data_IF_570749267632
#
_entry.id   IF_570749267632
#
_cell.length_a   1.000
_cell.length_b   1.000
_cell.length_c   1.000
_cell.angle_alpha   90.00
_cell.angle_beta   90.00
_cell.angle_gamma   90.00
#
_symmetry.space_group_name_H-M   'P 1'
#
loop_
_entity.id
_entity.type
_entity.pdbx_description
1 polymer ?
#
# COMPACT_ATOMS: atom_id res chain seq x y z
N UNK A 1 -19.12 12.08 13.26
CA UNK A 1 -18.43 12.70 11.98
C UNK A 1 -17.54 11.32 11.62
N UNK A 2 -17.75 10.91 10.80
CA UNK A 2 -17.02 9.30 10.32
C UNK A 2 -16.63 9.38 8.64
N UNK A 3 -16.19 10.64 8.30
CA UNK A 3 -16.13 10.68 6.71
C UNK A 3 -14.93 10.69 7.25
N UNK A 4 -13.67 10.38 8.32
CA UNK A 4 -12.48 10.56 8.15
C UNK A 4 -12.44 8.81 8.42
N UNK A 5 -13.12 7.86 8.67
CA UNK A 5 -12.85 6.49 9.26
C UNK A 5 -13.06 5.80 8.47
N UNK A 6 -11.93 5.43 7.89
CA UNK A 6 -11.54 4.28 6.82
C UNK A 6 -10.51 3.32 7.33
N UNK A 7 -10.10 2.55 7.00
CA UNK A 7 -9.28 1.58 6.62
C UNK A 7 -8.70 1.10 5.17
N UNK A 8 -7.22 1.56 4.74
CA UNK A 8 -6.99 1.75 3.55
C UNK A 8 -5.73 0.81 3.37
N UNK A 9 -5.76 -0.23 2.21
CA UNK A 9 -4.70 -0.80 1.83
C UNK A 9 -3.94 -0.51 0.98
N UNK A 10 -2.84 0.13 1.04
CA UNK A 10 -1.49 0.26 -0.19
C UNK A 10 -1.01 -0.50 -0.64
N UNK A 11 -1.12 -1.20 -1.89
CA UNK A 11 -0.52 -1.83 -2.48
C UNK A 11 0.42 -2.34 -3.45
N UNK A 12 1.63 -2.93 -3.78
CA UNK A 12 2.15 -2.09 -4.80
C UNK A 12 3.73 -2.98 -5.28
N UNK A 13 3.78 -3.14 -6.38
CA UNK A 13 5.84 -3.32 -6.31
C UNK A 13 6.43 -2.37 -5.86
N UNK A 14 8.12 -3.21 -4.97
CA UNK A 14 9.06 -2.02 -4.70
C UNK A 14 9.32 -0.89 -5.71
N UNK A 15 9.55 -0.20 -4.74
CA UNK A 15 10.08 1.31 -5.80
C UNK A 15 8.62 2.09 -6.77
N UNK A 16 7.23 1.72 -6.16
CA UNK A 16 6.16 2.16 -6.21
C UNK A 16 5.83 3.33 -5.42
N UNK A 17 6.20 3.69 -4.38
CA UNK A 17 6.71 4.91 -3.42
C UNK A 17 5.64 4.47 -2.72
N UNK A 18 5.35 3.49 -1.46
CA UNK A 18 4.62 3.09 -0.43
C UNK A 18 4.46 3.63 0.55
N UNK A 19 6.38 3.61 0.83
CA UNK A 19 6.20 4.11 2.50
C UNK A 19 6.67 5.71 2.03
N UNK A 20 6.91 6.08 0.84
CA UNK A 20 6.50 8.05 0.84
C UNK A 20 5.21 8.52 1.36
N UNK A 21 4.57 7.50 0.42
CA UNK A 21 2.95 8.07 0.59
C UNK A 21 2.49 7.86 2.23
N UNK A 22 3.12 6.46 2.78
CA UNK A 22 2.64 6.54 3.90
C UNK A 22 3.28 7.70 4.99
N UNK A 23 4.56 8.25 4.99
CA UNK A 23 5.00 9.34 5.59
C UNK A 23 3.89 10.39 5.52
N UNK A 24 4.06 10.59 4.17
CA UNK A 24 3.17 12.09 3.93
C UNK A 24 1.49 11.72 4.84
N UNK A 25 1.82 10.88 4.58
CA UNK A 25 -0.07 10.57 5.15
C UNK A 25 -0.18 10.50 6.57
N UNK A 26 1.55 10.04 7.56
CA UNK A 26 1.51 10.11 8.91
C UNK A 26 1.39 11.54 9.37
N UNK A 27 2.47 12.41 8.22
CA UNK A 27 3.12 13.71 8.10
C UNK A 27 1.22 14.71 8.68
N UNK A 28 0.37 14.32 7.71
CA UNK A 28 -1.27 14.81 7.98
C UNK A 28 -2.09 14.76 9.33
N UNK A 29 -1.52 13.49 9.58
CA UNK A 29 -2.26 12.91 11.14
C UNK A 29 -3.00 11.77 10.67
N UNK A 30 -2.83 11.18 9.52
CA UNK A 30 -3.43 9.74 9.68
C UNK A 30 -2.40 8.93 10.80
N UNK A 31 -3.31 7.83 11.06
CA UNK A 31 -2.58 6.15 11.67
C UNK A 31 -1.82 5.54 10.39
N UNK A 32 -0.73 5.71 10.38
CA UNK A 32 -0.22 4.62 9.27
C UNK A 32 0.44 3.28 9.91
N UNK A 33 0.47 2.15 9.02
CA UNK A 33 1.41 0.64 9.16
C UNK A 33 1.68 0.48 7.96
N UNK A 34 3.32 0.53 7.90
CA UNK A 34 4.28 0.12 7.12
C UNK A 34 4.52 -1.68 7.35
N UNK A 35 3.61 -2.45 7.03
CA UNK A 35 4.15 -3.42 7.22
C UNK A 35 5.69 -4.82 6.97
N UNK A 36 6.04 -3.66 5.60
CA UNK A 36 7.94 -3.86 6.20
C UNK A 36 8.65 -3.82 6.89
N UNK A 37 7.60 -2.90 7.97
CA UNK A 37 8.51 -2.96 9.39
C UNK A 37 8.24 -4.18 9.93
N UNK A 38 9.58 -4.37 11.15
CA UNK A 38 9.29 -5.58 11.52
C UNK A 38 8.38 -6.06 12.88
N UNK A 39 8.09 -6.83 12.99
CA UNK A 39 6.75 -7.43 13.92
C UNK A 39 5.61 -7.87 13.09
N UNK A 40 5.18 -7.58 11.67
CA UNK A 40 3.99 -7.84 11.12
C UNK A 40 4.11 -8.71 9.78
N UNK A 41 5.03 -9.34 10.05
CA UNK A 41 5.39 -10.88 8.70
C UNK A 41 6.18 -11.97 9.74
N UNK A 42 6.15 -13.08 9.01
CA UNK A 42 6.39 -14.67 9.66
C UNK A 42 8.14 -14.66 8.89
N UNK A 43 8.45 -15.59 9.44
CA UNK A 43 10.09 -15.41 8.72
C UNK A 43 9.58 -16.17 6.80
N UNK A 44 8.23 -16.91 6.81
CA UNK A 44 8.17 -16.58 5.49
C UNK A 44 7.07 -15.74 4.38
N UNK A 45 7.76 -14.63 4.93
CA UNK A 45 7.29 -12.92 4.42
C UNK A 45 5.84 -13.53 4.22
N UNK A 46 5.04 -13.86 4.95
CA UNK A 46 3.58 -13.72 5.08
C UNK A 46 3.02 -12.87 6.11
N UNK A 47 1.91 -11.87 6.10
CA UNK A 47 1.76 -11.36 7.43
C UNK A 47 1.17 -12.28 8.71
N UNK A 48 1.68 -11.73 9.45
CA UNK A 48 1.37 -12.44 10.64
C UNK A 48 -0.53 -12.49 10.98
N UNK A 49 -1.13 -13.15 10.39
CA UNK A 49 -2.33 -12.92 10.46
C UNK A 49 -3.14 -12.55 11.80
N UNK A 50 -2.89 -13.01 12.91
CA UNK A 50 -3.77 -12.61 14.20
C UNK A 50 -2.97 -11.17 14.43
N UNK A 51 -2.02 -10.84 14.31
CA UNK A 51 -1.38 -9.50 14.52
C UNK A 51 -2.02 -8.52 13.52
N UNK A 52 -1.81 -9.25 12.54
CA UNK A 52 -2.94 -7.48 11.60
C UNK A 52 -4.39 -7.53 11.64
N UNK A 53 -5.11 -8.48 12.05
CA UNK A 53 -6.26 -8.74 12.35
C UNK A 53 -6.71 -7.80 13.43
N UNK A 54 -5.47 -8.12 14.94
CA UNK A 54 -5.83 -6.99 15.57
C UNK A 54 -5.85 -5.80 15.55
N UNK A 55 -4.83 -5.32 14.84
CA UNK A 55 -4.75 -3.71 13.99
C UNK A 55 -5.94 -3.21 13.55
N UNK A 56 -6.21 -4.30 13.11
CA UNK A 56 -7.62 -3.97 11.97
C UNK A 56 -8.87 -3.97 12.77
N UNK A 57 -9.08 -4.54 13.97
CA UNK A 57 -10.37 -4.69 15.23
C UNK A 57 -9.70 -3.73 16.01
N UNK A 58 -8.77 -3.06 16.12
CA UNK A 58 -8.48 -1.71 17.19
C UNK A 58 -8.55 -0.34 16.38
N UNK A 59 -8.45 -0.36 15.04
CA UNK A 59 -8.55 0.89 14.47
C UNK A 59 -9.77 0.91 13.59
N UNK A 60 -10.47 1.91 13.20
CA UNK A 60 -11.25 2.02 12.50
C UNK A 60 -10.45 3.14 11.48
N UNK A 61 -9.97 3.56 11.66
CA UNK A 61 -9.22 4.72 10.56
C UNK A 61 -7.61 4.34 10.80
N UNK A 62 -7.19 3.40 9.80
CA UNK A 62 -5.77 3.12 9.53
C UNK A 62 -5.35 2.94 7.96
N UNK A 63 -4.31 3.48 7.62
CA UNK A 63 -3.88 3.20 6.28
C UNK A 63 -2.38 2.27 6.32
N UNK A 64 -2.61 0.99 5.84
CA UNK A 64 -1.58 -0.28 6.03
C UNK A 64 -1.49 -0.08 4.95
N UNK A 65 0.18 -0.48 4.76
CA UNK A 65 0.76 -0.85 3.23
C UNK A 65 1.65 -1.82 3.43
N UNK A 66 1.50 -2.79 2.26
CA UNK A 66 2.31 -3.56 2.17
C UNK A 66 1.60 -4.83 0.78
N UNK A 67 2.76 -6.06 0.21
CA UNK A 67 2.49 -6.59 -0.58
C UNK A 67 2.84 -7.93 0.09
N UNK A 68 1.81 -9.18 0.27
CA UNK A 68 2.12 -10.21 0.53
C UNK A 68 1.07 -11.24 0.05
N UNK A 69 1.61 -12.23 -0.44
CA UNK A 69 0.93 -13.57 -0.47
C UNK A 69 -0.57 -13.66 0.14
N UNK A 70 -0.87 -13.62 2.01
CA UNK A 70 -1.83 -13.59 2.09
C UNK A 70 -2.67 -12.63 2.54
N UNK A 71 -2.54 -11.01 1.97
CA UNK A 71 -2.96 -10.01 2.03
C UNK A 71 -4.35 -10.18 1.80
N UNK A 72 -5.21 -11.20 0.92
CA UNK A 72 -6.09 -10.74 0.26
C UNK A 72 -7.06 -11.53 1.23
N UNK A 73 -6.88 -12.56 1.86
CA UNK A 73 -7.74 -12.72 2.95
C UNK A 73 -8.26 -12.00 3.92
N UNK A 74 -7.93 -10.57 3.71
CA UNK A 74 -8.19 -9.26 4.58
C UNK A 74 -8.83 -8.62 4.14
N UNK A 75 -9.17 -8.83 2.67
CA UNK A 75 -9.52 -8.15 1.29
C UNK A 75 -10.91 -7.09 2.23
N UNK A 76 -11.77 -8.30 2.72
CA UNK A 76 -13.19 -7.15 3.06
C UNK A 76 -13.41 -6.59 4.10
N UNK A 77 -12.07 -6.72 5.04
CA UNK A 77 -11.55 -5.60 6.60
C UNK A 77 -10.94 -3.86 5.92
N UNK A 78 -10.63 -3.79 4.87
CA UNK A 78 -10.73 -2.94 4.04
C UNK A 78 -11.76 -2.01 3.66
N UNK A 79 -11.69 -0.94 3.59
CA UNK A 79 -12.51 -0.13 2.99
C UNK A 79 -12.07 -0.30 1.39
N UNK A 80 -11.05 0.31 0.92
CA UNK A 80 -10.25 0.36 -0.32
C UNK A 80 -9.05 -0.59 -0.12
N UNK A 81 -8.75 -0.86 -1.21
CA UNK A 81 -7.31 -1.02 -1.41
C UNK A 81 -6.73 -0.78 -2.82
N UNK A 82 -5.71 0.06 -2.50
CA UNK A 82 -4.79 0.90 -3.47
C UNK A 82 -3.73 0.66 -4.11
N UNK A 83 -3.77 0.16 -5.24
CA UNK A 83 -2.70 0.04 -5.87
C UNK A 83 -1.83 0.88 -6.73
N UNK A 84 -0.81 0.97 -6.01
CA UNK A 84 0.43 2.43 -6.40
C UNK A 84 0.90 1.40 -7.35
N UNK A 85 0.57 1.95 -8.73
CA UNK A 85 1.72 1.33 -9.62
C UNK A 85 2.39 2.44 -10.68
N UNK A 86 3.96 1.92 -11.24
CA UNK A 86 4.00 3.16 -12.23
C UNK A 86 5.09 2.07 -13.41
N UNK A 87 5.33 2.41 -14.60
CA UNK A 87 6.21 1.92 -15.38
C UNK A 87 7.64 0.99 -14.76
N UNK A 88 7.81 -0.13 -15.17
CA UNK A 88 8.75 -0.94 -14.36
C UNK A 88 10.50 -0.15 -14.33
N UNK A 89 10.39 0.85 -15.73
CA UNK A 89 11.29 1.36 -15.59
C UNK A 89 11.78 2.37 -14.06
N UNK A 90 10.46 2.90 -14.06
CA UNK A 90 10.76 3.73 -12.99
C UNK A 90 10.84 2.77 -12.06
N UNK A 91 10.50 2.00 -11.62
CA UNK A 91 10.88 1.17 -10.46
C UNK A 91 12.40 0.91 -10.22
N UNK A 92 12.48 0.26 -11.54
CA UNK A 92 13.70 -0.25 -11.34
C UNK A 92 15.16 0.77 -10.70
N UNK A 93 14.51 2.38 -11.59
CA UNK A 93 15.25 3.87 -11.49
C UNK A 93 15.34 4.05 -9.92
N UNK A 94 13.66 3.89 -9.56
CA UNK A 94 13.93 4.12 -7.55
C UNK A 94 14.53 3.58 -6.78
N UNK A 95 14.68 2.07 -7.07
CA UNK A 95 15.02 1.23 -6.30
C UNK A 95 16.66 1.25 -6.30
N UNK A 96 17.60 1.37 -7.75
CA UNK A 96 18.60 1.64 -7.55
C UNK A 96 19.56 2.74 -7.38
N UNK A 97 18.78 4.23 -7.22
CA UNK A 97 19.05 5.30 -6.62
C UNK A 97 18.85 5.54 -4.81
N UNK A 98 17.65 5.22 -4.76
CA UNK A 98 16.97 5.68 -3.34
C UNK A 98 18.29 4.52 -2.22
N UNK A 99 18.34 5.35 -1.02
CA UNK A 99 19.58 5.08 -0.17
C UNK A 99 18.86 4.26 1.49
N UNK A 100 17.43 4.22 1.64
CA UNK A 100 17.49 3.76 2.78
C UNK A 100 17.31 2.32 2.24
N UNK A 101 17.21 1.81 1.71
CA UNK A 101 17.24 0.20 1.05
C UNK A 101 18.15 -0.52 -0.03
N UNK A 102 18.75 -1.11 0.23
CA UNK A 102 19.22 -1.51 -0.93
C UNK A 102 18.96 -2.74 -2.23
N UNK A 103 17.58 -3.37 -1.49
CA UNK A 103 17.09 -4.31 -2.32
C UNK A 103 17.22 -3.92 -4.06
N UNK A 104 16.86 -3.56 -4.88
CA UNK A 104 17.05 -3.27 -6.14
C UNK A 104 18.36 -3.09 -6.90
N UNK A 105 19.44 -3.52 -6.28
CA UNK A 105 20.45 -2.91 -7.49
C UNK A 105 21.27 -3.61 -7.86
N UNK A 106 20.85 -5.13 -7.66
CA UNK A 106 21.80 -5.85 -8.08
C UNK A 106 20.75 -6.47 -9.73
N UNK A 107 21.68 -6.48 -10.50
CA UNK A 107 20.98 -7.37 -12.10
C UNK A 107 19.82 -8.93 -11.25
N UNK A 108 20.24 -9.24 -10.50
CA UNK A 108 19.37 -10.49 -10.09
C UNK A 108 17.67 -9.72 -9.29
N UNK A 109 18.21 -8.88 -8.51
CA UNK A 109 17.05 -8.14 -8.12
C UNK A 109 16.39 -7.30 -9.22
N UNK A 110 16.79 -6.95 -9.99
CA UNK A 110 16.26 -5.76 -10.64
C UNK A 110 15.54 -7.19 -12.04
N UNK A 111 16.11 -8.45 -12.40
CA UNK A 111 15.10 -9.27 -12.93
C UNK A 111 13.74 -9.51 -11.99
N UNK A 112 14.06 -9.81 -10.56
CA UNK A 112 12.68 -10.57 -9.85
C UNK A 112 11.68 -8.97 -9.77
N UNK A 113 11.97 -7.93 -9.89
CA UNK A 113 11.02 -6.93 -10.15
C UNK A 113 10.76 -6.69 -11.33
N UNK A 114 11.26 -7.22 -12.43
CA UNK A 114 10.40 -7.55 -13.93
C UNK A 114 9.55 -8.30 -13.49
N UNK A 115 9.82 -9.84 -13.02
CA UNK A 115 9.19 -10.68 -13.25
C UNK A 115 7.74 -10.57 -12.32
N UNK A 116 7.89 -9.77 -11.56
CA UNK A 116 7.07 -9.66 -10.28
C UNK A 116 5.84 -8.62 -10.94
N UNK A 117 6.48 -7.92 -11.66
CA UNK A 117 5.46 -6.90 -12.86
C UNK A 117 4.91 -7.75 -13.70
N UNK A 118 5.34 -8.28 -14.14
CA UNK A 118 4.64 -9.58 -14.98
C UNK A 118 3.49 -10.20 -14.33
N UNK A 119 3.95 -11.02 -12.82
CA UNK A 119 3.11 -12.47 -13.10
C UNK A 119 2.45 -11.35 -11.13
N UNK A 120 2.79 -10.46 -10.64
CA UNK A 120 2.29 -10.52 -9.38
C UNK A 120 1.05 -9.20 -9.36
N UNK A 121 1.76 -7.98 -9.96
CA UNK A 121 0.89 -6.93 -9.99
C UNK A 121 -0.37 -6.91 -10.43
N UNK A 122 -0.53 -7.32 -12.00
CA UNK A 122 -2.20 -8.04 -11.87
C UNK A 122 -2.82 -8.73 -11.33
N UNK A 123 -2.54 -9.37 -10.04
CA UNK A 123 -2.98 -10.26 -9.18
C UNK A 123 -3.42 -9.04 -8.31
N UNK A 124 -2.82 -8.32 -7.93
CA UNK A 124 -2.53 -6.99 -7.03
C UNK A 124 -4.02 -5.97 -7.99
N UNK A 125 -4.18 -5.48 -9.36
CA UNK A 125 -4.76 -5.30 -9.67
C UNK A 125 -6.44 -5.41 -9.69
N UNK A 126 -6.59 -7.11 -9.83
CA UNK A 126 -7.12 -6.95 -9.66
C UNK A 126 -8.57 -7.64 -8.29
N UNK A 127 -7.52 -7.02 -7.31
CA UNK A 127 -8.23 -6.94 -6.05
C UNK A 127 -7.88 -5.56 -5.19
N UNK A 128 -7.70 -4.73 -6.45
CA UNK A 128 -7.46 -3.52 -6.10
C UNK A 128 -8.77 -2.70 -6.36
N UNK A 129 -9.22 -1.56 -5.41
CA UNK A 129 -10.98 -0.71 -6.02
C UNK A 129 -10.46 0.46 -6.63
N UNK A 130 -8.70 0.82 -6.63
CA UNK A 130 -8.25 2.13 -7.07
C UNK A 130 -7.09 1.75 -7.45
N UNK A 131 -6.67 2.03 -8.84
CA UNK A 131 -5.38 2.47 -8.97
C UNK A 131 -4.65 4.07 -9.12
N UNK A 132 -3.65 3.88 -8.49
CA UNK A 132 -3.14 4.99 -8.35
C UNK A 132 -1.53 5.16 -9.28
N UNK A 133 -1.16 6.10 -10.03
CA UNK A 133 -0.02 6.50 -11.02
C UNK A 133 1.07 6.96 -9.27
N UNK A 134 2.35 6.12 -9.64
CA UNK A 134 3.24 6.32 -8.23
C UNK A 134 4.22 6.91 -8.66
N UNK A 135 3.87 7.93 -9.86
CA UNK A 135 5.27 9.03 -10.34
C UNK A 135 4.45 9.97 -9.69
N UNK A 136 2.67 10.16 -9.58
CA UNK A 136 2.61 12.08 -8.96
C UNK A 136 3.24 12.16 -8.30
N UNK A 137 3.22 13.14 -7.66
CA UNK A 137 3.61 13.89 -6.80
C UNK A 137 3.25 13.57 -5.34
N UNK A 138 3.86 13.13 -4.56
CA UNK A 138 3.16 12.75 -3.50
C UNK A 138 2.12 13.21 -2.76
N UNK A 139 1.76 14.71 -2.33
CA UNK A 139 0.95 15.63 -2.31
C UNK A 139 -0.42 15.26 -3.04
N UNK A 140 -0.10 14.49 -4.06
CA UNK A 140 -1.49 14.36 -4.85
C UNK A 140 -1.67 13.42 -4.58
N UNK A 141 -1.15 12.21 -4.19
CA UNK A 141 -1.19 10.64 -3.78
C UNK A 141 -1.96 10.73 -2.62
N UNK A 142 -1.67 11.45 -1.57
CA UNK A 142 -1.94 11.64 -0.58
C UNK A 142 -3.50 12.34 -0.25
N UNK A 143 -3.68 13.55 -1.43
CA UNK A 143 -5.54 14.30 -1.47
C UNK A 143 -6.15 12.84 -2.07
N UNK A 144 -5.62 11.95 -3.03
CA UNK A 144 -6.20 11.17 -2.98
C UNK A 144 -6.95 9.87 -2.13
N UNK A 145 -5.92 9.82 -1.25
CA UNK A 145 -6.03 9.06 -0.27
C UNK A 145 -7.40 9.26 0.93
N UNK A 146 -6.89 10.82 1.17
CA UNK A 146 -7.73 11.70 1.51
C UNK A 146 -9.22 11.27 1.29
N UNK A 147 -9.13 11.41 -0.52
CA UNK A 147 -10.82 11.74 -0.51
C UNK A 147 -12.03 10.08 -0.58
N UNK A 148 -10.55 9.90 -0.62
CA UNK A 148 -11.72 7.77 -0.32
C UNK A 148 -12.28 8.12 1.27
N UNK A 149 -11.65 8.41 1.82
CA UNK A 149 -12.30 8.36 3.22
C UNK A 149 -13.28 9.78 3.46
N UNK A 150 -13.21 10.65 2.07
CA UNK A 150 -14.48 11.85 2.44
C UNK A 150 -15.87 11.01 1.09
N UNK A 151 -15.12 10.79 0.52
CA UNK A 151 -16.57 9.66 -0.24
C UNK A 151 -17.22 8.68 0.23
N UNK A 152 -16.07 7.91 1.01
CA UNK A 152 -16.49 6.60 1.76
C UNK A 152 -17.71 7.80 2.77
N UNK A 153 -17.69 8.66 3.58
CA UNK A 153 -18.77 8.71 4.14
C UNK A 153 -19.95 9.42 3.68
N UNK A 154 -19.42 10.09 2.49
CA UNK A 154 -20.69 10.67 1.32
C UNK A 154 -21.13 9.79 1.32
N UNK A 155 -20.68 8.83 0.44
CA UNK A 155 -21.59 7.70 -0.10
C UNK A 155 -22.75 7.08 0.83
N UNK A 156 -22.24 7.12 2.31
CA UNK A 156 -23.32 6.00 2.93
C UNK A 156 -24.50 6.85 3.61
N UNK A 157 -24.04 8.48 3.07
CA UNK A 157 -25.11 9.79 3.62
C UNK A 157 -25.88 9.65 2.94
N UNK A 158 -25.80 9.37 1.39
CA UNK A 158 -26.78 9.62 0.20
C UNK A 158 -27.20 8.65 0.00
N UNK A 159 -27.54 7.21 0.67
CA UNK A 159 -27.81 5.92 0.93
C UNK A 159 -28.77 5.89 2.26
#
# INVERSE_FOLDING_TARGET
MLAGMTRILVTGMSGAGKSTLLAELSRRGRRTVDTDDDGWTTPDGLWDEPRVRGLLERYDDVVVSGTVENQGRFSDRFDHVVLLSAPVEVLIERVTTRTNNPYGRTAEQQAEIRRYVMEVEPLLRRGATMELDGRRAVAELADAIETLGTDHGRTAGER
#
